data_IF_246667068133
#
_entry.id   IF_246667068133
#
_cell.length_a   1.000
_cell.length_b   1.000
_cell.length_c   1.000
_cell.angle_alpha   90.00
_cell.angle_beta   90.00
_cell.angle_gamma   90.00
#
_symmetry.space_group_name_H-M   'P 1'
#
loop_
_entity.id
_entity.type
_entity.pdbx_description
1 polymer ?
#
# COMPACT_ATOMS: atom_id res chain seq x y z
N UNK A 1 -13.51 -10.74 34.60
CA UNK A 1 -12.40 -9.72 34.62
C UNK A 1 -11.62 -10.23 33.90
N UNK A 2 -11.55 -10.06 33.04
CA UNK A 2 -10.09 -10.51 32.13
C UNK A 2 -9.26 -9.57 31.97
N UNK A 3 -8.14 -10.03 32.61
CA UNK A 3 -6.89 -8.70 32.53
C UNK A 3 -6.59 -8.78 30.70
N UNK A 4 -6.84 -8.01 29.81
CA UNK A 4 -6.20 -7.01 29.12
C UNK A 4 -4.74 -6.92 29.63
N UNK A 5 -4.31 -7.66 28.90
CA UNK A 5 -2.64 -7.03 29.18
C UNK A 5 -2.24 -6.17 28.04
N UNK A 6 -1.81 -5.11 28.31
CA UNK A 6 -1.61 -3.78 27.32
C UNK A 6 -0.13 -4.52 27.11
N UNK A 7 0.20 -4.60 26.11
CA UNK A 7 1.70 -4.44 25.67
C UNK A 7 1.75 -3.04 25.16
N UNK A 8 2.92 -2.62 25.49
CA UNK A 8 3.83 -1.44 24.90
C UNK A 8 3.63 -1.37 23.06
N UNK A 9 3.18 -0.22 23.33
CA UNK A 9 3.43 0.28 22.01
C UNK A 9 4.76 0.39 21.66
N UNK A 10 4.99 -0.42 20.31
CA UNK A 10 6.68 -0.66 19.74
C UNK A 10 6.99 -2.19 19.82
N UNK A 11 6.27 -3.00 20.66
CA UNK A 11 7.17 -4.10 20.81
C UNK A 11 6.37 -5.21 19.61
N UNK A 12 7.45 -5.75 18.99
CA UNK A 12 7.34 -6.82 17.47
C UNK A 12 8.10 -7.93 17.86
N UNK A 13 6.64 -8.88 18.24
CA UNK A 13 7.64 -10.13 18.55
C UNK A 13 8.47 -11.03 17.63
N UNK A 14 9.32 -11.61 17.65
CA UNK A 14 10.41 -12.43 16.78
C UNK A 14 9.91 -13.47 15.79
N UNK A 15 8.59 -13.27 15.12
CA UNK A 15 8.16 -14.44 14.70
C UNK A 15 6.96 -15.60 15.71
N UNK A 16 6.13 -16.18 14.90
CA UNK A 16 5.23 -16.88 15.26
C UNK A 16 3.69 -16.31 15.60
N UNK A 17 3.95 -15.37 16.49
CA UNK A 17 2.24 -14.72 16.75
C UNK A 17 1.53 -14.10 16.05
N UNK A 18 1.76 -13.44 14.74
CA UNK A 18 1.21 -12.51 14.08
C UNK A 18 -0.45 -12.48 13.63
N UNK A 19 -0.55 -13.71 13.24
CA UNK A 19 -1.95 -13.85 13.12
C UNK A 19 -3.05 -14.43 13.68
N UNK A 20 -2.63 -14.56 15.28
CA UNK A 20 -3.22 -14.90 16.44
C UNK A 20 -3.55 -13.37 16.88
N UNK A 21 -2.23 -12.56 16.93
CA UNK A 21 -2.61 -10.96 17.16
C UNK A 21 -3.29 -10.40 16.17
N UNK A 22 -3.19 -10.06 14.89
CA UNK A 22 -3.82 -10.00 13.83
C UNK A 22 -5.05 -10.15 13.87
N UNK A 23 -5.85 -10.88 14.40
CA UNK A 23 -7.18 -11.64 14.65
C UNK A 23 -7.99 -10.93 15.65
N UNK A 24 -6.90 -10.79 17.05
CA UNK A 24 -7.13 -10.13 18.02
C UNK A 24 -7.46 -8.97 18.60
N UNK A 25 -6.39 -8.33 17.62
CA UNK A 25 -6.30 -6.60 17.44
C UNK A 25 -7.30 -6.38 16.51
N UNK A 26 -7.50 -7.04 14.76
CA UNK A 26 -8.15 -6.41 14.20
C UNK A 26 -9.61 -6.79 14.32
N UNK A 27 -9.86 -8.01 15.55
CA UNK A 27 -11.17 -8.63 15.41
C UNK A 27 -12.20 -7.57 16.37
N UNK A 28 -11.17 -7.27 17.10
CA UNK A 28 -11.90 -6.21 18.17
C UNK A 28 -12.52 -4.23 17.60
N UNK A 29 -11.53 -4.06 16.38
CA UNK A 29 -11.60 -3.44 15.71
C UNK A 29 -12.85 -3.12 14.89
N UNK A 30 -12.84 -4.35 14.09
CA UNK A 30 -14.08 -5.06 12.95
C UNK A 30 -15.15 -4.66 13.86
N UNK A 31 -15.61 -5.22 15.15
CA UNK A 31 -16.61 -5.32 15.84
C UNK A 31 -17.48 -3.88 15.86
N UNK A 32 -16.15 -2.95 16.36
CA UNK A 32 -16.57 -2.03 16.52
C UNK A 32 -17.12 -1.06 15.59
N UNK A 33 -16.57 -1.36 14.39
CA UNK A 33 -16.54 -0.65 12.76
C UNK A 33 -18.02 -1.31 12.30
N UNK A 34 -18.03 -2.45 12.68
CA UNK A 34 -19.35 -3.34 12.49
C UNK A 34 -21.01 -2.93 12.85
N UNK A 35 -20.60 -2.58 14.39
CA UNK A 35 -21.80 -2.43 15.36
C UNK A 35 -21.83 -0.78 14.99
N UNK A 36 -21.05 0.12 14.60
CA UNK A 36 -21.11 1.57 14.14
C UNK A 36 -21.58 1.48 12.63
N UNK A 37 -21.21 0.87 12.01
CA UNK A 37 -21.72 0.72 10.45
C UNK A 37 -23.52 0.21 10.81
N UNK A 38 -24.28 -0.81 11.48
CA UNK A 38 -25.26 -1.61 11.73
C UNK A 38 -26.15 -0.17 12.31
N UNK A 39 -25.52 0.59 13.22
CA UNK A 39 -26.73 1.75 13.74
C UNK A 39 -26.75 2.63 12.77
N UNK A 40 -25.38 2.87 12.25
CA UNK A 40 -25.75 4.11 10.93
C UNK A 40 -27.02 3.38 9.59
N UNK A 41 -26.90 2.32 9.78
CA UNK A 41 -27.89 1.56 8.46
C UNK A 41 -28.94 1.70 8.95
N UNK A 42 -29.04 1.02 10.39
CA UNK A 42 -30.84 0.92 11.16
C UNK A 42 -31.19 2.37 11.20
N UNK A 43 -30.45 3.29 11.61
CA UNK A 43 -30.82 4.96 10.96
C UNK A 43 -31.54 5.37 9.88
N UNK A 44 -30.71 4.78 8.80
CA UNK A 44 -31.15 4.89 7.14
C UNK A 44 -32.37 4.12 6.75
N UNK A 45 -32.26 3.02 7.42
CA UNK A 45 -33.60 2.57 6.96
C UNK A 45 -34.80 3.01 7.79
N UNK A 46 -34.70 3.41 9.13
CA UNK A 46 -35.86 4.14 9.75
C UNK A 46 -36.00 5.22 9.37
N UNK A 47 -35.22 5.81 8.74
CA UNK A 47 -35.48 7.43 7.81
C UNK A 47 -35.79 7.12 6.12
N UNK A 48 -35.55 5.74 5.61
CA UNK A 48 -36.32 5.67 4.48
C UNK A 48 -37.96 5.31 4.01
N UNK A 49 -38.55 6.00 3.39
CA UNK A 49 -40.29 5.90 2.66
C UNK A 49 -39.88 3.85 2.51
N UNK A 50 -41.22 3.74 2.89
CA UNK A 50 -40.78 2.27 2.18
C UNK A 50 -41.33 2.27 0.72
N UNK A 51 -40.09 1.51 0.13
CA UNK A 51 -40.39 1.75 -1.22
C UNK A 51 -41.73 1.20 -1.81
N UNK A 52 -42.41 0.86 -2.65
CA UNK A 52 -43.79 0.46 -3.21
C UNK A 52 -43.28 -1.08 -3.54
N UNK A 53 -44.18 -1.67 -2.88
CA UNK A 53 -44.41 -2.89 -3.51
C UNK A 53 -44.66 -3.29 -4.95
N UNK A 54 -43.43 -3.72 -5.81
CA UNK A 54 -43.33 -3.79 -7.14
C UNK A 54 -44.70 -4.63 -7.33
N UNK A 55 -46.02 -4.55 -8.49
CA UNK A 55 -47.21 -4.96 -8.67
C UNK A 55 -46.54 -6.51 -9.30
N UNK A 56 -46.65 -7.38 -8.73
CA UNK A 56 -46.95 -9.28 -8.92
C UNK A 56 -47.57 -9.25 -10.66
N UNK A 57 -48.52 -8.31 -11.30
CA UNK A 57 -49.24 -8.48 -12.10
C UNK A 57 -48.26 -8.81 -13.32
N UNK A 58 -48.51 -10.21 -13.80
CA UNK A 58 -48.43 -10.47 -15.13
C UNK A 58 -48.95 -10.17 -16.27
N UNK A 59 -48.55 -8.99 -17.09
CA UNK A 59 -49.32 -9.04 -18.65
C UNK A 59 -49.48 -10.01 -19.10
N UNK A 60 -50.83 -10.34 -19.42
CA UNK A 60 -51.71 -11.65 -20.00
C UNK A 60 -52.36 -10.99 -21.35
N UNK A 61 -51.76 -11.30 -22.35
CA UNK A 61 -52.63 -10.86 -23.54
C UNK A 61 -54.30 -11.46 -23.52
N UNK A 62 -55.54 -10.85 -23.64
CA UNK A 62 -56.56 -10.67 -23.23
C UNK A 62 -57.23 -11.92 -24.39
N UNK A 63 -56.85 -12.27 -25.56
CA UNK A 63 -57.53 -13.55 -26.15
C UNK A 63 -56.95 -13.92 -26.42
N UNK A 64 -56.29 -14.87 -25.70
CA UNK A 64 -55.71 -15.82 -26.06
C UNK A 64 -54.79 -16.49 -24.70
N UNK A 65 -54.95 -15.40 -23.35
CA UNK A 65 -54.60 -15.93 -22.18
C UNK A 65 -52.99 -16.28 -21.76
N UNK A 66 -52.16 -15.67 -22.97
CA UNK A 66 -50.82 -16.49 -22.77
C UNK A 66 -49.74 -14.87 -22.38
N UNK A 67 -48.87 -15.45 -21.42
CA UNK A 67 -48.34 -14.30 -20.86
C UNK A 67 -47.21 -13.68 -21.88
N UNK A 68 -47.37 -11.98 -22.10
CA UNK A 68 -46.99 -11.43 -23.08
C UNK A 68 -45.35 -11.27 -22.76
N UNK A 69 -45.24 -11.32 -21.57
CA UNK A 69 -43.44 -11.38 -21.36
C UNK A 69 -42.72 -12.95 -22.03
N UNK A 70 -43.86 -13.38 -22.05
CA UNK A 70 -43.18 -15.11 -22.30
C UNK A 70 -43.44 -14.65 -23.89
N UNK A 71 -43.95 -14.60 -24.72
CA UNK A 71 -43.84 -14.12 -26.22
C UNK A 71 -43.01 -13.57 -26.70
N UNK A 72 -42.71 -12.49 -26.00
CA UNK A 72 -41.65 -11.18 -26.32
C UNK A 72 -40.36 -11.41 -26.09
N UNK A 73 -40.06 -12.28 -25.24
CA UNK A 73 -38.98 -13.20 -25.08
C UNK A 73 -38.58 -14.02 -26.06
N UNK A 74 -39.19 -15.10 -25.94
CA UNK A 74 -39.04 -16.45 -27.52
C UNK A 74 -39.10 -15.18 -28.99
N UNK A 75 -39.62 -14.25 -29.02
CA UNK A 75 -39.77 -13.39 -30.07
C UNK A 75 -38.32 -12.84 -30.56
N UNK A 76 -37.64 -12.20 -29.27
CA UNK A 76 -35.87 -11.82 -29.02
C UNK A 76 -35.40 -13.02 -29.00
N UNK A 77 -35.64 -13.99 -28.50
CA UNK A 77 -34.95 -15.21 -28.88
C UNK A 77 -34.55 -16.05 -30.15
N UNK A 78 -35.76 -15.87 -31.07
CA UNK A 78 -35.78 -15.98 -32.44
C UNK A 78 -34.88 -15.21 -33.45
N UNK A 79 -34.67 -14.14 -33.21
CA UNK A 79 -34.34 -12.70 -33.34
C UNK A 79 -32.66 -12.63 -33.30
N UNK A 80 -32.24 -13.17 -31.96
CA UNK A 80 -31.01 -13.75 -32.08
C UNK A 80 -30.26 -14.58 -32.24
N UNK A 81 -31.11 -15.96 -32.62
CA UNK A 81 -30.50 -16.81 -33.49
C UNK A 81 -30.85 -16.76 -34.83
N UNK A 82 -31.42 -15.92 -35.29
CA UNK A 82 -31.63 -15.37 -36.71
C UNK A 82 -30.40 -14.42 -37.33
N UNK A 83 -30.00 -13.99 -36.14
CA UNK A 83 -28.78 -12.59 -36.23
C UNK A 83 -27.42 -13.80 -36.93
N UNK A 84 -26.95 -13.57 -37.94
CA UNK A 84 -25.43 -14.19 -38.41
C UNK A 84 -24.24 -13.39 -37.68
N UNK A 85 -24.30 -14.58 -36.35
CA UNK A 85 -23.12 -14.07 -35.69
C UNK A 85 -21.45 -14.24 -36.55
N UNK A 86 -20.64 -13.64 -37.13
CA UNK A 86 -19.45 -13.89 -37.76
C UNK A 86 -18.66 -13.69 -36.45
N UNK A 87 -17.58 -14.66 -36.37
CA UNK A 87 -16.35 -14.21 -35.14
C UNK A 87 -15.65 -13.27 -36.09
N UNK A 88 -15.43 -11.96 -35.32
CA UNK A 88 -14.45 -11.22 -36.07
C UNK A 88 -13.62 -11.09 -35.29
N UNK A 89 -12.37 -11.01 -35.70
CA UNK A 89 -11.04 -10.83 -35.22
C UNK A 89 -11.08 -9.81 -34.76
N UNK A 90 -11.26 -9.67 -33.24
CA UNK A 90 -10.91 -7.92 -32.94
C UNK A 90 -8.98 -8.02 -32.65
N UNK A 91 -8.37 -7.21 -33.62
CA UNK A 91 -6.93 -6.73 -33.48
C UNK A 91 -7.22 -5.72 -32.92
N UNK A 92 -6.32 -5.64 -31.66
CA UNK A 92 -5.92 -4.61 -30.97
C UNK A 92 -5.91 -3.29 -31.98
N UNK A 93 -6.12 -1.93 -31.81
CA UNK A 93 -5.71 -1.56 -33.22
C UNK A 93 -4.16 -1.00 -32.80
N UNK A 94 -3.63 -1.33 -34.21
CA UNK A 94 -2.58 -1.02 -33.88
C UNK A 94 -2.09 0.43 -33.03
N UNK A 95 -0.70 -0.23 -32.49
CA UNK A 95 -0.50 1.00 -31.18
C UNK A 95 0.15 2.38 -32.57
N UNK A 96 -0.59 3.42 -32.29
CA UNK A 96 0.01 4.78 -33.38
C UNK A 96 0.86 5.03 -32.53
N UNK A 97 2.58 4.07 -32.39
CA UNK A 97 3.70 4.79 -32.49
C UNK A 97 3.90 5.69 -33.78
N UNK A 98 3.38 7.29 -33.14
CA UNK A 98 4.15 7.75 -34.30
C UNK A 98 5.36 7.33 -34.47
N UNK A 99 6.27 7.35 -35.93
CA UNK A 99 7.93 6.97 -35.72
C UNK A 99 8.63 7.79 -34.48
N UNK A 100 8.91 6.91 -33.85
CA UNK A 100 9.64 7.87 -32.43
C UNK A 100 9.52 9.10 -32.28
N UNK A 101 8.54 9.96 -31.85
CA UNK A 101 8.43 11.02 -31.21
C UNK A 101 9.95 11.59 -31.90
N UNK A 102 9.77 12.64 -32.72
CA UNK A 102 11.54 13.00 -32.84
C UNK A 102 11.40 14.32 -32.11
N UNK A 103 12.01 13.95 -31.14
CA UNK A 103 12.18 15.24 -30.39
C UNK A 103 12.93 16.15 -30.94
N UNK A 104 12.30 17.13 -31.33
CA UNK A 104 13.00 18.10 -32.30
C UNK A 104 14.11 18.89 -31.21
N UNK A 105 15.37 18.39 -31.17
CA UNK A 105 16.66 18.69 -30.06
C UNK A 105 16.47 20.37 -30.66
N UNK A 106 16.66 20.72 -31.64
CA UNK A 106 16.58 22.04 -32.21
C UNK A 106 15.98 23.12 -31.46
N UNK A 107 14.85 22.55 -30.84
CA UNK A 107 13.88 23.36 -30.06
C UNK A 107 14.34 23.56 -28.65
N UNK A 108 15.53 22.72 -28.26
CA UNK A 108 16.00 22.63 -26.95
C UNK A 108 16.87 24.01 -26.92
N UNK A 109 16.35 24.85 -25.89
CA UNK A 109 18.39 25.59 -25.67
C UNK A 109 18.96 25.25 -25.81
N UNK A 110 20.34 26.01 -26.02
CA UNK A 110 21.32 25.86 -26.10
C UNK A 110 22.19 25.11 -25.11
N UNK A 111 22.92 23.52 -25.00
CA UNK A 111 23.30 23.34 -23.35
C UNK A 111 24.10 24.68 -23.16
N UNK A 112 24.31 24.74 -21.84
CA UNK A 112 24.89 25.60 -20.99
C UNK A 112 26.78 25.67 -21.28
N UNK A 113 27.17 26.66 -21.27
CA UNK A 113 28.51 27.04 -21.97
C UNK A 113 29.28 26.56 -20.25
N UNK A 114 29.66 25.63 -20.43
CA UNK A 114 31.27 24.86 -19.20
C UNK A 114 32.14 26.52 -18.92
N UNK A 115 31.48 26.53 -17.33
CA UNK A 115 32.49 27.66 -16.92
C UNK A 115 33.60 27.30 -17.27
N UNK A 116 34.07 28.86 -16.71
CA UNK A 116 35.94 29.15 -17.16
C UNK A 116 36.66 28.61 -16.32
N UNK A 117 37.69 28.17 -16.81
CA UNK A 117 38.55 27.83 -15.44
C UNK A 117 38.98 29.02 -14.58
N UNK A 118 38.75 30.41 -14.63
CA UNK A 118 38.43 31.52 -13.60
C UNK A 118 37.55 31.41 -12.93
N UNK A 119 36.06 30.79 -13.26
CA UNK A 119 34.87 31.02 -12.95
C UNK A 119 34.72 29.70 -11.84
N UNK A 120 35.57 28.78 -11.83
CA UNK A 120 35.81 27.45 -11.58
C UNK A 120 36.56 27.80 -10.11
N UNK A 121 37.98 28.68 -10.22
CA UNK A 121 38.91 28.91 -9.21
C UNK A 121 38.03 29.41 -7.97
N UNK A 122 37.18 30.74 -9.19
CA UNK A 122 36.33 31.65 -7.74
C UNK A 122 34.74 31.07 -7.33
N UNK A 123 34.88 30.11 -7.77
CA UNK A 123 33.43 28.87 -6.80
C UNK A 123 34.23 28.28 -6.10
N UNK A 124 35.33 27.87 -6.25
CA UNK A 124 36.13 26.57 -5.33
C UNK A 124 36.75 27.58 -4.45
N UNK A 125 36.70 28.34 -4.46
CA UNK A 125 37.55 29.61 -3.26
C UNK A 125 36.27 30.11 -2.58
N UNK A 126 34.95 30.42 -3.09
CA UNK A 126 33.38 30.32 -2.32
C UNK A 126 33.52 29.40 -1.19
N UNK A 127 34.27 27.64 -1.88
CA UNK A 127 33.47 26.22 -1.18
C UNK A 127 34.91 26.20 -0.01
N UNK A 128 36.35 26.88 -0.42
CA UNK A 128 36.88 26.68 0.68
C UNK A 128 36.98 27.69 2.04
N UNK A 129 36.19 27.22 3.11
CA UNK A 129 35.63 27.93 4.12
C UNK A 129 36.47 26.91 5.13
N UNK A 130 36.90 27.46 6.33
CA UNK A 130 37.66 26.78 7.44
C UNK A 130 36.92 25.96 8.23
N UNK A 131 36.70 24.69 8.44
CA UNK A 131 35.77 23.92 8.86
C UNK A 131 36.71 22.79 9.87
N UNK A 132 37.27 23.79 10.30
CA UNK A 132 38.37 23.44 11.84
C UNK A 132 37.74 24.11 13.08
N UNK A 133 37.53 23.41 14.03
CA UNK A 133 36.42 23.58 15.17
C UNK A 133 37.59 25.19 16.10
N UNK A 134 37.56 26.07 15.93
CA UNK A 134 37.84 26.79 16.82
C UNK A 134 37.45 26.76 18.18
N UNK A 135 38.42 26.67 19.07
CA UNK A 135 37.85 26.47 20.44
C UNK A 135 37.70 28.05 20.69
N UNK A 136 36.20 27.92 21.61
CA UNK A 136 35.60 29.05 22.08
C UNK A 136 37.07 29.19 23.67
N UNK A 137 37.31 30.54 23.56
CA UNK A 137 38.32 31.18 24.72
C UNK A 137 37.56 31.10 26.00
N UNK A 138 37.82 29.82 27.03
CA UNK A 138 37.04 30.08 28.48
C UNK A 138 37.92 30.89 28.98
N UNK A 139 37.61 31.95 29.77
CA UNK A 139 39.00 32.90 30.61
C UNK A 139 38.21 31.88 31.60
N UNK A 140 39.40 31.71 32.09
CA UNK A 140 39.67 31.54 34.20
C UNK A 140 39.51 32.68 34.86
N UNK A 141 38.68 32.88 36.03
CA UNK A 141 39.14 34.06 37.17
C UNK A 141 40.44 33.89 37.59
N UNK A 142 40.82 34.71 37.12
CA UNK A 142 42.14 35.74 37.58
C UNK A 142 43.31 35.10 36.51
N UNK A 143 43.23 34.80 35.11
CA UNK A 143 44.18 34.48 33.88
C UNK A 143 43.92 35.72 33.01
N UNK A 144 44.98 36.51 32.68
CA UNK A 144 44.88 37.65 31.99
C UNK A 144 45.56 37.46 30.13
N UNK A 145 46.04 36.35 30.14
CA UNK A 145 46.66 35.62 29.43
C UNK A 145 45.39 35.02 28.86
N UNK A 146 44.75 35.26 27.81
CA UNK A 146 44.18 34.55 27.09
C UNK A 146 44.86 33.33 25.96
N UNK A 147 45.95 32.81 26.34
CA UNK A 147 46.31 32.05 26.00
C UNK A 147 45.70 30.42 26.40
N UNK A 148 44.68 29.87 25.13
CA UNK A 148 44.02 28.50 25.22
C UNK A 148 44.96 27.49 25.99
N UNK A 149 44.54 26.99 26.83
CA UNK A 149 45.02 25.94 27.91
C UNK A 149 45.50 24.81 26.54
N UNK A 150 46.76 23.85 27.26
CA UNK A 150 46.72 22.66 26.81
C UNK A 150 45.64 22.19 26.20
N UNK A 151 45.29 21.12 25.12
CA UNK A 151 44.21 20.41 24.69
C UNK A 151 44.34 19.85 25.74
N UNK A 152 42.99 18.81 26.49
CA UNK A 152 42.70 17.90 26.91
C UNK A 152 43.35 16.70 25.51
N UNK A 153 44.32 15.60 26.51
CA UNK A 153 44.49 14.45 25.77
C UNK A 153 42.79 13.82 25.30
N UNK A 154 42.79 12.97 23.95
CA UNK A 154 41.96 12.49 23.21
C UNK A 154 42.08 11.26 24.75
N UNK A 155 41.18 11.17 25.17
CA UNK A 155 40.46 10.11 26.34
C UNK A 155 40.52 9.31 24.96
N UNK A 156 40.55 8.19 25.27
CA UNK A 156 40.05 7.23 24.58
C UNK A 156 38.48 6.91 24.39
N UNK A 157 37.81 7.83 23.60
CA UNK A 157 36.31 7.01 23.79
C UNK A 157 36.62 5.51 23.95
N UNK A 158 36.31 5.10 25.27
CA UNK A 158 35.74 3.98 25.50
C UNK A 158 34.06 4.16 25.11
N UNK A 159 33.68 4.89 23.84
CA UNK A 159 32.42 3.92 22.79
C UNK A 159 33.11 2.74 22.92
N UNK A 160 31.65 1.53 23.60
CA UNK A 160 32.06 0.23 23.24
C UNK A 160 31.87 0.91 21.39
N UNK A 161 33.10 0.80 20.61
CA UNK A 161 33.38 0.37 19.17
C UNK A 161 32.42 -0.68 19.40
N UNK A 162 31.09 -0.63 18.82
CA UNK A 162 30.81 -1.89 17.92
C UNK A 162 31.13 -2.16 17.47
N UNK A 163 32.47 -3.13 17.62
CA UNK A 163 33.28 -4.10 17.22
C UNK A 163 31.30 -5.37 16.78
N UNK A 164 30.58 -4.76 15.55
CA UNK A 164 29.52 -5.25 15.76
C UNK A 164 29.86 -7.01 15.59
N UNK A 165 29.87 -7.43 16.90
CA UNK A 165 29.74 -8.89 16.91
C UNK A 165 28.79 -9.45 15.88
N UNK A 166 29.47 -9.27 14.94
CA UNK A 166 28.11 -10.23 13.58
C UNK A 166 28.34 -11.63 14.02
N UNK A 167 28.67 -12.22 15.06
CA UNK A 167 28.36 -13.59 16.09
C UNK A 167 27.22 -12.64 16.50
N UNK A 168 26.79 -11.89 17.05
CA UNK A 168 25.29 -11.82 17.86
C UNK A 168 24.38 -10.86 17.41
N UNK A 169 24.78 -11.00 15.72
CA UNK A 169 23.93 -10.49 14.91
C UNK A 169 23.04 -11.75 14.48
N UNK A 170 21.52 -11.71 14.45
CA UNK A 170 20.51 -12.49 13.95
C UNK A 170 20.97 -13.24 12.67
N UNK A 171 21.21 -14.78 13.00
CA UNK A 171 21.69 -15.51 12.40
C UNK A 171 20.77 -15.44 10.52
N UNK A 172 21.20 -15.64 9.47
CA UNK A 172 20.42 -15.33 8.51
C UNK A 172 18.94 -16.53 8.58
N UNK A 173 18.05 -16.13 8.43
CA UNK A 173 16.94 -17.18 8.30
C UNK A 173 17.21 -18.63 7.02
N UNK A 174 16.98 -19.13 7.92
CA UNK A 174 17.51 -20.68 7.69
C UNK A 174 15.97 -21.00 6.00
N UNK A 175 16.17 -21.55 5.30
CA UNK A 175 15.65 -21.64 4.14
C UNK A 175 14.01 -22.61 4.77
N UNK A 176 13.02 -22.52 4.60
CA UNK A 176 12.03 -23.27 4.98
C UNK A 176 12.00 -24.69 4.83
N UNK A 177 11.57 -25.57 5.86
CA UNK A 177 11.70 -26.98 5.18
C UNK A 177 10.62 -27.54 4.52
N UNK A 178 10.91 -28.69 3.79
CA UNK A 178 10.32 -28.88 2.67
C UNK A 178 8.59 -28.93 3.27
N UNK A 179 8.49 -29.90 4.67
CA UNK A 179 7.11 -29.89 5.34
C UNK A 179 6.16 -28.62 5.53
N UNK A 180 7.05 -27.87 5.82
CA UNK A 180 6.57 -26.52 6.31
C UNK A 180 6.32 -25.36 5.11
N UNK A 181 6.78 -25.73 4.10
CA UNK A 181 6.26 -25.14 2.84
C UNK A 181 5.15 -25.60 2.33
N UNK A 182 5.53 -27.27 1.76
CA UNK A 182 3.83 -27.89 1.70
C UNK A 182 2.84 -27.81 2.70
N UNK A 183 3.35 -27.49 4.08
CA UNK A 183 1.35 -27.11 4.95
C UNK A 183 1.08 -25.52 4.61
N UNK A 184 2.11 -24.42 4.12
CA UNK A 184 1.88 -23.48 3.89
C UNK A 184 1.23 -23.31 2.57
N UNK A 185 1.73 -23.85 1.73
CA UNK A 185 0.96 -24.23 0.05
C UNK A 185 -0.57 -24.64 0.60
N UNK A 186 -0.59 -25.60 1.21
CA UNK A 186 -2.41 -26.17 1.77
C UNK A 186 -2.86 -25.83 1.72
N UNK A 187 -2.41 -24.26 3.12
CA UNK A 187 -3.48 -23.21 3.69
C UNK A 187 -3.42 -22.33 2.59
N UNK A 188 -2.47 -21.95 1.46
CA UNK A 188 -2.59 -20.73 0.72
C UNK A 188 -3.63 -21.42 -0.51
N UNK A 189 -3.98 -22.52 -1.04
CA UNK A 189 -4.68 -23.02 -1.68
C UNK A 189 -6.13 -23.20 -1.43
N UNK A 190 -6.21 -23.45 0.03
CA UNK A 190 -7.42 -22.84 0.88
C UNK A 190 -7.83 -21.95 0.28
N UNK A 191 -7.37 -20.96 1.06
CA UNK A 191 -7.70 -19.34 1.07
C UNK A 191 -8.35 -18.73 -0.19
N UNK A 192 -7.60 -18.97 -1.00
CA UNK A 192 -7.66 -18.52 -2.32
C UNK A 192 -9.11 -19.39 -3.14
N UNK A 193 -8.93 -20.79 -3.14
CA UNK A 193 -10.51 -21.57 -3.54
C UNK A 193 -11.23 -21.22 -2.58
N UNK A 194 -11.27 -20.98 -1.55
CA UNK A 194 -12.67 -21.52 -0.26
C UNK A 194 -13.14 -20.07 0.34
N UNK A 195 -11.89 -19.74 0.86
CA UNK A 195 -12.25 -18.66 2.27
C UNK A 195 -12.47 -17.02 1.51
N UNK A 196 -11.57 -17.03 0.29
CA UNK A 196 -11.26 -15.37 -0.21
C UNK A 196 -12.95 -15.58 -1.12
N UNK A 197 -13.41 -16.42 -1.92
CA UNK A 197 -14.36 -16.14 -3.09
C UNK A 197 -15.58 -16.60 -1.80
N UNK A 198 -16.21 -17.04 -0.51
CA UNK A 198 -17.00 -17.05 0.36
C UNK A 198 -17.47 -15.54 0.81
N UNK A 199 -16.06 -15.18 1.14
CA UNK A 199 -16.20 -13.76 1.88
C UNK A 199 -16.21 -12.58 0.60
N UNK A 200 -15.68 -13.01 -0.36
CA UNK A 200 -15.90 -11.89 -1.50
C UNK A 200 -17.67 -11.62 -1.65
N UNK A 201 -18.36 -12.95 -1.78
CA UNK A 201 -19.91 -13.32 -2.11
C UNK A 201 -20.26 -12.91 -0.54
N UNK A 202 -20.48 -12.61 0.48
CA UNK A 202 -20.55 -12.18 1.63
C UNK A 202 -20.98 -10.68 1.44
N UNK A 203 -19.71 -10.21 1.39
CA UNK A 203 -19.71 -8.85 1.22
C UNK A 203 -20.75 -8.51 0.27
N UNK A 204 -20.78 -9.11 -1.40
CA UNK A 204 -21.57 -8.60 -2.18
C UNK A 204 -22.80 -8.73 -2.40
N UNK A 205 -23.52 -10.11 -0.93
CA UNK A 205 -24.82 -9.90 -0.33
C UNK A 205 -25.10 -8.82 0.47
N UNK A 206 -24.39 -8.67 1.20
CA UNK A 206 -23.98 -7.37 2.36
C UNK A 206 -24.32 -6.09 1.39
N UNK A 207 -23.91 -5.49 0.21
CA UNK A 207 -23.50 -4.57 -0.20
C UNK A 207 -25.01 -4.14 -0.76
#
# INVERSE_FOLDING_TARGET
MSEIVQSSIGYLSHSGDFSVRNSRTLGGVTQLWSDAFARAMAEQVSESDALPAHPTAVEVDVETGEPVAGARTLSKIVEQRTCPVTDTEVKPPEPLFLPIAEFDLDLLPPPAEPFSIAEMIAQQRHLEFENHWVRPAVLTPYDENGTPGPAPQPRPLNLPIAELEWDLADKPALPLDKQTIAAQQRQFDYENGWARPLILQNLRMAA
#
